data_IF_674546936239
#
_entry.id   IF_674546936239
#
_cell.length_a   1.000
_cell.length_b   1.000
_cell.length_c   1.000
_cell.angle_alpha   90.00
_cell.angle_beta   90.00
_cell.angle_gamma   90.00
#
_symmetry.space_group_name_H-M   'P 1'
#
loop_
_entity.id
_entity.type
_entity.pdbx_description
1 polymer ?
#
# COMPACT_ATOMS: atom_id res chain seq x y z
N UNK A 1 -29.42 15.00 2.92
CA UNK A 1 -27.86 15.55 3.12
C UNK A 1 -27.10 14.74 3.77
N UNK A 2 -26.15 13.79 3.51
CA UNK A 2 -25.46 12.86 4.38
C UNK A 2 -24.28 13.20 5.84
N UNK A 3 -23.83 14.78 4.88
CA UNK A 3 -23.21 15.37 6.21
C UNK A 3 -23.93 15.30 7.17
N UNK A 4 -25.14 15.95 7.29
CA UNK A 4 -26.48 16.52 8.41
C UNK A 4 -26.46 14.93 9.28
N UNK A 5 -26.03 13.92 8.69
CA UNK A 5 -27.08 12.77 9.74
C UNK A 5 -25.83 12.42 9.82
N UNK A 6 -24.54 12.47 9.38
CA UNK A 6 -23.40 11.89 10.01
C UNK A 6 -22.89 12.98 11.66
N UNK A 7 -23.32 14.64 11.09
CA UNK A 7 -22.53 15.20 12.37
C UNK A 7 -24.10 14.91 13.33
N UNK A 8 -25.16 15.06 13.34
CA UNK A 8 -26.53 14.31 14.33
C UNK A 8 -25.84 12.97 14.84
N UNK A 9 -25.49 12.09 14.25
CA UNK A 9 -24.80 10.66 14.78
C UNK A 9 -23.37 10.99 15.97
N UNK A 10 -22.29 11.93 15.49
CA UNK A 10 -21.31 11.97 16.23
C UNK A 10 -21.79 12.88 17.18
N UNK A 11 -22.57 14.08 17.37
CA UNK A 11 -22.91 14.81 18.62
C UNK A 11 -23.71 14.03 19.33
N UNK A 12 -24.35 12.81 19.18
CA UNK A 12 -25.13 11.70 19.89
C UNK A 12 -24.26 10.98 20.61
N UNK A 13 -23.01 11.41 20.29
CA UNK A 13 -21.67 9.99 20.90
C UNK A 13 -20.70 10.46 21.90
N UNK A 14 -20.66 9.54 23.11
CA UNK A 14 -19.85 9.79 24.31
C UNK A 14 -18.59 10.80 23.69
N UNK A 15 -18.36 11.78 24.67
CA UNK A 15 -16.80 12.56 24.56
C UNK A 15 -15.60 11.35 23.98
N UNK A 16 -15.93 10.19 25.11
CA UNK A 16 -14.24 9.23 24.69
C UNK A 16 -14.66 8.70 23.20
N UNK A 17 -16.06 8.83 22.64
CA UNK A 17 -16.19 8.10 21.30
C UNK A 17 -15.34 9.13 20.34
N UNK A 18 -15.87 10.30 20.69
CA UNK A 18 -16.04 11.06 19.42
C UNK A 18 -14.32 11.71 20.05
N UNK A 19 -13.50 11.22 21.18
CA UNK A 19 -12.10 11.54 20.88
C UNK A 19 -11.58 10.39 20.26
N UNK A 20 -11.92 9.14 20.31
CA UNK A 20 -11.33 7.73 19.57
C UNK A 20 -11.68 8.43 17.89
N UNK A 21 -12.49 8.98 17.50
CA UNK A 21 -13.12 8.92 15.96
C UNK A 21 -12.29 10.03 15.32
N UNK A 22 -11.45 11.20 16.46
CA UNK A 22 -10.56 12.13 16.20
C UNK A 22 -9.28 11.38 15.78
N UNK A 23 -8.96 11.06 16.68
CA UNK A 23 -7.51 9.89 16.85
C UNK A 23 -7.45 8.70 15.59
N UNK A 24 -8.60 8.04 15.18
CA UNK A 24 -8.79 7.39 13.95
C UNK A 24 -8.52 8.32 12.78
N UNK A 25 -9.72 9.49 12.48
CA UNK A 25 -9.06 10.28 11.27
C UNK A 25 -7.82 11.26 10.86
N UNK A 26 -6.83 11.13 12.17
CA UNK A 26 -5.60 11.85 12.52
C UNK A 26 -5.05 10.80 11.92
N UNK A 27 -5.19 9.34 12.34
CA UNK A 27 -4.66 8.02 12.22
C UNK A 27 -4.35 7.81 10.44
N UNK A 28 -5.87 8.37 9.88
CA UNK A 28 -5.92 7.39 8.50
C UNK A 28 -5.50 8.65 7.59
N UNK A 29 -5.04 9.37 7.87
CA UNK A 29 -4.84 10.67 7.05
C UNK A 29 -3.13 10.92 7.31
N UNK A 30 -2.53 10.42 8.08
CA UNK A 30 -1.04 10.09 8.55
C UNK A 30 -0.66 8.89 7.19
N UNK A 31 -1.94 7.72 7.53
CA UNK A 31 -1.10 6.54 6.89
C UNK A 31 -1.57 6.63 5.81
N UNK A 32 -2.40 6.89 4.88
CA UNK A 32 -2.74 7.98 3.33
C UNK A 32 -1.32 8.34 3.09
N UNK A 33 -0.86 9.33 3.79
CA UNK A 33 0.58 10.26 3.51
C UNK A 33 2.02 9.08 3.72
N UNK A 34 1.80 7.85 4.26
CA UNK A 34 2.57 6.88 4.46
C UNK A 34 2.58 5.92 3.25
N UNK A 35 1.21 5.41 2.97
CA UNK A 35 1.52 4.83 1.62
C UNK A 35 1.73 5.70 0.10
N UNK A 36 1.41 6.44 0.72
CA UNK A 36 1.64 7.41 -0.99
C UNK A 36 2.78 7.61 -1.20
N UNK A 37 3.74 8.12 0.36
CA UNK A 37 5.64 8.27 0.11
C UNK A 37 6.14 7.00 0.03
N UNK A 38 5.34 5.62 0.77
CA UNK A 38 5.93 4.23 0.02
C UNK A 38 5.99 3.77 -1.42
N UNK A 39 4.41 4.30 -2.01
CA UNK A 39 4.35 4.37 -3.56
C UNK A 39 5.19 5.62 -4.08
N UNK A 40 5.26 6.31 -3.70
CA UNK A 40 6.70 6.91 -4.32
C UNK A 40 7.92 6.70 -3.87
N UNK A 41 7.86 6.31 -3.37
CA UNK A 41 9.73 5.42 -2.84
C UNK A 41 10.03 3.94 -3.61
N UNK A 42 8.77 3.26 -3.80
CA UNK A 42 8.76 2.14 -4.46
C UNK A 42 9.07 2.40 -6.15
N UNK A 43 8.56 3.50 -6.78
CA UNK A 43 8.52 3.87 -7.88
C UNK A 43 7.00 2.82 -8.51
N UNK A 44 6.10 3.56 -9.46
CA UNK A 44 5.13 2.68 -10.11
C UNK A 44 5.59 1.33 -10.99
N UNK A 45 4.99 0.15 -10.16
CA UNK A 45 5.50 -0.90 -11.00
C UNK A 45 4.85 -1.04 -12.19
N UNK A 46 3.39 0.27 -12.55
CA UNK A 46 2.73 0.10 -13.84
C UNK A 46 3.92 0.34 -15.55
N UNK A 47 4.76 0.75 -14.91
CA UNK A 47 6.19 0.73 -15.79
C UNK A 47 7.12 -0.30 -16.19
N UNK A 48 7.09 -1.11 -15.47
CA UNK A 48 7.79 -1.84 -15.07
C UNK A 48 7.65 -4.05 -15.40
N UNK A 49 8.05 -3.97 -16.67
CA UNK A 49 7.68 -5.04 -17.78
C UNK A 49 8.15 -6.21 -17.33
N UNK A 50 7.52 -7.00 -16.26
CA UNK A 50 7.42 -7.80 -15.23
C UNK A 50 7.65 -9.03 -16.10
N UNK A 51 7.23 -8.93 -17.16
CA UNK A 51 6.48 -10.13 -18.61
C UNK A 51 8.19 -10.57 -18.62
N UNK A 52 8.76 -9.51 -19.65
CA UNK A 52 9.70 -9.12 -20.10
C UNK A 52 11.60 -9.66 -19.27
N UNK A 53 11.17 -8.72 -18.00
CA UNK A 53 12.53 -9.45 -16.84
C UNK A 53 11.89 -11.02 -16.41
N UNK A 54 11.10 -11.70 -16.54
CA UNK A 54 11.38 -12.85 -16.08
C UNK A 54 11.23 -13.77 -17.27
N UNK A 55 10.77 -13.35 -18.31
CA UNK A 55 11.65 -14.06 -19.63
C UNK A 55 13.11 -14.07 -19.77
N UNK A 56 13.62 -12.66 -19.54
CA UNK A 56 15.07 -12.55 -19.84
C UNK A 56 15.56 -13.78 -18.43
N UNK A 57 15.29 -13.82 -17.18
CA UNK A 57 15.62 -14.23 -15.89
C UNK A 57 15.50 -16.17 -16.51
N UNK A 58 14.59 -16.38 -17.03
CA UNK A 58 14.79 -18.00 -18.09
C UNK A 58 15.48 -17.95 -19.04
N UNK A 59 15.62 -17.12 -19.79
CA UNK A 59 16.87 -16.94 -20.53
C UNK A 59 18.14 -17.58 -20.42
N UNK A 60 18.25 -16.63 -19.21
CA UNK A 60 19.71 -16.37 -18.85
C UNK A 60 19.86 -17.83 -18.20
N UNK A 61 19.10 -18.20 -17.39
CA UNK A 61 19.23 -19.71 -16.53
C UNK A 61 19.55 -21.11 -17.55
N UNK A 62 18.36 -20.85 -18.59
CA UNK A 62 18.78 -21.73 -19.72
C UNK A 62 19.96 -21.65 -20.76
N UNK A 63 20.62 -20.08 -20.80
CA UNK A 63 21.85 -20.18 -21.71
C UNK A 63 23.00 -20.30 -21.00
N UNK A 64 23.12 -19.89 -19.20
CA UNK A 64 23.86 -20.47 -18.58
C UNK A 64 23.69 -22.11 -18.04
N UNK A 65 24.48 -22.42 -19.13
CA UNK A 65 24.05 -24.05 -18.93
C UNK A 65 24.51 -24.33 -17.27
N UNK A 66 23.27 -25.53 -16.86
CA UNK A 66 23.48 -25.76 -15.41
C UNK A 66 25.14 -26.16 -15.35
N UNK A 67 25.85 -25.82 -14.32
CA UNK A 67 26.90 -26.27 -13.65
C UNK A 67 26.19 -26.26 -12.37
N UNK A 68 25.88 -27.71 -12.37
CA UNK A 68 26.04 -28.43 -11.06
C UNK A 68 26.90 -27.49 -9.84
N UNK A 69 26.74 -26.80 -8.49
CA UNK A 69 27.59 -27.17 -7.71
C UNK A 69 26.81 -27.72 -7.17
N UNK A 70 27.85 -29.36 -7.16
CA UNK A 70 27.57 -30.46 -5.89
C UNK A 70 28.01 -29.80 -4.64
N UNK A 71 26.74 -29.62 -3.97
CA UNK A 71 27.07 -29.46 -2.43
C UNK A 71 26.46 -30.76 -1.79
#
# INVERSE_FOLDING_TARGET
MAIEKIYNAIKRLPPAEREKLRHLLDNEDSNNENTKAFERAAGSWTDFDADGFIEEIYHRRNSAGRTGSEW
#
